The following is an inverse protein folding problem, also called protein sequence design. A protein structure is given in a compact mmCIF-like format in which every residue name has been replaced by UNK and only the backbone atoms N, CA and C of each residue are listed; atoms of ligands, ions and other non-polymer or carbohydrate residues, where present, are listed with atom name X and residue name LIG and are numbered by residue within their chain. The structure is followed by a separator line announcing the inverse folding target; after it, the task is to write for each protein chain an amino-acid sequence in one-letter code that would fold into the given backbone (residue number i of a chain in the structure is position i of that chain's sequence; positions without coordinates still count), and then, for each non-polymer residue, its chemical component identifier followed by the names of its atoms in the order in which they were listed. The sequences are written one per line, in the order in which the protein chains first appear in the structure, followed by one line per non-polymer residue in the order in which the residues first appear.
data_IF_499266335239
#
_entry.id   IF_499266335239
#
_cell.length_a   1.000
_cell.length_b   1.000
_cell.length_c   1.000
_cell.angle_alpha   90.00
_cell.angle_beta   90.00
_cell.angle_gamma   90.00
#
_symmetry.space_group_name_H-M   'P 1'
#
loop_
_entity.id
_entity.type
_entity.pdbx_description
1 polymer ?
#
# COMPACT_ATOMS: atom_id res chain seq x y z
N UNK A 1 17.86 1.89 14.38
CA UNK A 1 17.24 2.89 13.70
C UNK A 1 15.74 3.37 14.08
N UNK A 2 15.96 4.43 14.86
CA UNK A 2 14.48 5.14 15.49
C UNK A 2 13.09 5.39 15.13
N UNK A 3 11.89 4.73 15.73
CA UNK A 3 11.01 4.73 14.83
C UNK A 3 10.57 6.16 13.82
N UNK A 4 11.00 7.32 14.66
CA UNK A 4 11.19 8.79 14.04
C UNK A 4 11.52 9.17 12.09
N UNK A 5 12.70 8.00 12.12
CA UNK A 5 13.53 7.88 10.72
C UNK A 5 13.14 7.30 9.71
N UNK A 6 12.11 6.37 9.53
CA UNK A 6 11.39 5.83 8.56
C UNK A 6 10.40 6.93 7.82
N UNK A 7 10.05 7.64 7.18
CA UNK A 7 9.22 7.97 6.38
C UNK A 7 8.04 7.08 6.22
N UNK A 8 6.80 7.95 6.38
CA UNK A 8 5.54 7.31 6.07
C UNK A 8 4.99 6.49 5.24
N UNK A 9 5.78 6.88 4.09
CA UNK A 9 5.63 6.10 2.82
C UNK A 9 6.11 4.80 2.77
N UNK A 10 7.14 4.39 3.76
CA UNK A 10 7.98 3.27 3.59
C UNK A 10 7.39 2.30 4.61
N UNK A 11 6.64 2.44 4.89
CA UNK A 11 6.07 2.04 6.10
C UNK A 11 4.74 0.78 5.90
N UNK A 12 4.41 -0.39 6.20
CA UNK A 12 3.91 -1.44 5.38
C UNK A 12 2.16 -0.85 6.76
N UNK A 13 1.38 -0.48 5.21
CA UNK A 13 0.23 0.26 5.86
C UNK A 13 -1.09 -1.35 5.73
N UNK A 14 -1.44 -1.42 7.39
CA UNK A 14 -2.31 -2.55 7.37
C UNK A 14 -3.56 -2.24 8.42
N UNK A 15 -4.30 -2.31 7.40
CA UNK A 15 -6.23 -1.41 7.10
C UNK A 15 -7.02 -2.51 8.22
N UNK A 16 -7.79 -2.04 9.51
CA UNK A 16 -8.50 -3.00 10.18
C UNK A 16 -9.87 -2.62 9.59
N UNK A 17 -10.78 -3.63 9.36
CA UNK A 17 -11.95 -3.25 8.32
C UNK A 17 -12.98 -4.06 9.40
N UNK A 18 -14.07 -3.83 8.92
CA UNK A 18 -15.36 -5.13 9.30
C UNK A 18 -16.59 -3.80 9.86
N UNK A 19 -17.99 -4.86 10.11
CA UNK A 19 -18.64 -3.60 10.59
C UNK A 19 -18.84 -3.35 12.34
N UNK A 20 -19.77 -2.41 12.26
CA UNK A 20 -20.04 -2.04 13.46
C UNK A 20 -20.17 -2.44 14.76
N UNK A 21 -19.20 -2.48 15.68
CA UNK A 21 -19.21 -2.78 17.11
C UNK A 21 -18.39 -5.03 16.94
N UNK A 22 -18.22 -4.68 15.75
CA UNK A 22 -17.41 -6.24 15.61
C UNK A 22 -15.71 -6.11 16.39
N UNK A 23 -15.73 -4.89 17.13
CA UNK A 23 -14.15 -4.66 17.86
C UNK A 23 -13.27 -4.53 16.77
N UNK A 24 -13.41 -3.93 15.71
CA UNK A 24 -11.40 -2.99 15.05
C UNK A 24 -10.72 -2.66 16.29
N UNK A 25 -11.64 -1.35 16.75
CA UNK A 25 -10.40 -0.93 17.40
C UNK A 25 -9.93 -1.78 18.57
N UNK A 26 -10.72 -2.72 19.17
CA UNK A 26 -10.19 -3.65 20.60
C UNK A 26 -9.41 -4.40 19.74
N UNK A 27 -9.28 -5.09 18.58
CA UNK A 27 -8.70 -6.14 18.11
C UNK A 27 -7.64 -4.81 17.71
N UNK A 28 -7.58 -4.16 16.98
CA UNK A 28 -6.16 -2.76 16.62
C UNK A 28 -5.59 -2.72 17.86
N UNK A 29 -6.07 -2.68 18.91
CA UNK A 29 -5.20 -1.78 20.26
C UNK A 29 -4.79 -3.39 21.06
N UNK A 30 -5.50 -3.82 20.78
CA UNK A 30 -4.64 -5.51 21.24
C UNK A 30 -3.39 -5.83 20.81
N UNK A 31 -3.31 -5.94 19.16
CA UNK A 31 -2.40 -6.00 18.20
C UNK A 31 -1.02 -5.15 18.75
N UNK A 32 -1.24 -3.80 18.79
CA UNK A 32 -0.94 -2.74 19.21
C UNK A 32 0.13 -2.80 20.72
N UNK A 33 -0.69 -3.15 21.63
CA UNK A 33 -0.19 -3.26 23.02
C UNK A 33 -0.84 -2.11 23.98
N UNK A 34 -1.12 -1.16 23.55
CA UNK A 34 -1.52 -0.19 24.58
C UNK A 34 -2.74 0.15 23.76
N UNK A 35 -3.41 0.95 24.99
CA UNK A 35 -4.57 1.62 24.90
C UNK A 35 -4.74 3.00 23.93
N UNK A 36 -4.70 2.82 22.40
CA UNK A 36 -4.56 3.66 21.72
C UNK A 36 -5.61 4.26 20.69
N UNK A 37 -6.23 3.31 20.36
CA UNK A 37 -7.22 3.36 19.92
C UNK A 37 -8.49 3.60 20.89
N UNK A 38 -9.31 4.76 20.31
CA UNK A 38 -10.86 5.28 21.03
C UNK A 38 -11.25 3.88 20.74
N UNK A 39 -11.59 3.08 22.27
CA UNK A 39 -12.79 2.17 22.49
C UNK A 39 -13.91 2.81 22.67
N UNK A 40 -14.75 2.91 22.44
CA UNK A 40 -16.32 3.68 22.71
C UNK A 40 -17.38 2.83 22.64
N UNK A 41 -18.10 2.27 24.07
CA UNK A 41 -19.40 1.58 24.16
C UNK A 41 -21.04 2.10 23.35
N UNK A 42 -20.46 3.75 22.67
CA UNK A 42 -21.41 4.47 21.82
C UNK A 42 -21.34 4.05 20.33
N UNK A 43 -22.47 3.88 20.01
CA UNK A 43 -22.72 3.51 18.27
C UNK A 43 -21.82 4.37 17.45
N UNK A 44 -21.12 4.39 16.38
CA UNK A 44 -20.33 5.45 15.85
C UNK A 44 -19.16 6.13 16.14
N UNK A 45 -18.62 6.05 17.20
CA UNK A 45 -17.69 7.16 17.26
C UNK A 45 -16.48 7.31 16.73
N UNK A 46 -16.29 6.14 15.76
CA UNK A 46 -15.09 6.28 14.58
C UNK A 46 -15.46 7.09 13.30
N UNK A 47 -15.31 7.81 12.97
CA UNK A 47 -16.22 8.79 11.94
C UNK A 47 -15.04 8.99 11.34
N UNK A 48 -13.85 9.08 11.18
CA UNK A 48 -12.80 9.30 10.13
C UNK A 48 -11.57 8.33 10.32
N UNK A 49 -11.29 7.68 9.40
CA UNK A 49 -9.93 6.91 9.17
C UNK A 49 -8.74 7.42 10.11
N UNK A 50 -8.34 6.26 11.67
CA UNK A 50 -7.25 6.69 12.14
C UNK A 50 -6.29 6.16 11.70
N UNK A 51 -4.90 7.01 12.02
CA UNK A 51 -3.92 6.34 10.91
C UNK A 51 -2.36 6.39 12.58
N UNK A 52 -2.23 5.01 12.40
CA UNK A 52 -1.11 4.80 13.68
C UNK A 52 0.01 4.39 13.05
N UNK A 53 1.11 5.51 13.49
CA UNK A 53 2.36 5.08 13.18
C UNK A 53 3.56 4.08 13.96
N UNK A 54 3.69 2.92 14.14
CA UNK A 54 4.51 2.00 14.92
C UNK A 54 4.89 0.87 14.48
N UNK A 55 5.72 0.43 15.35
CA UNK A 55 6.89 -0.91 15.07
C UNK A 55 6.10 -2.31 15.63
N UNK A 56 5.70 -2.73 14.59
CA UNK A 56 5.20 -4.31 14.84
C UNK A 56 6.09 -5.08 14.41
N UNK A 57 6.34 -6.29 15.70
CA UNK A 57 7.50 -7.02 15.30
C UNK A 57 6.95 -8.46 14.54
N UNK A 58 6.98 -9.63 13.66
CA UNK A 58 8.36 -9.15 13.45
C UNK A 58 8.07 -8.49 11.97
N UNK A 59 7.51 -7.34 11.22
CA UNK A 59 7.34 -6.48 10.27
C UNK A 59 8.12 -5.56 10.27
N UNK A 60 8.41 -4.98 11.30
CA UNK A 60 9.22 -3.08 11.84
C UNK A 60 8.10 -2.39 11.56
N UNK A 61 9.08 -1.05 10.91
CA UNK A 61 7.70 -0.26 10.88
C UNK A 61 6.40 -0.29 10.10
N UNK A 62 5.65 0.42 10.54
CA UNK A 62 4.39 0.06 10.06
C UNK A 62 3.39 1.08 10.88
N UNK A 63 2.23 1.43 9.31
CA UNK A 63 0.65 2.22 9.71
C UNK A 63 -0.52 1.37 9.63
N UNK A 64 -0.92 1.48 11.09
CA UNK A 64 -2.25 1.30 11.28
C UNK A 64 -3.08 1.77 10.88
N UNK A 65 -4.27 1.58 10.65
CA UNK A 65 -5.48 2.24 10.40
C UNK A 65 -6.92 1.54 10.45
N UNK A 66 -7.07 2.39 11.69
CA UNK A 66 -8.43 2.09 12.14
C UNK A 66 -9.82 2.58 11.16
N UNK A 67 -10.51 2.01 10.72
CA UNK A 67 -11.86 2.34 9.66
C UNK A 67 -13.07 2.26 10.49
N UNK A 68 -14.38 3.34 9.91
CA UNK A 68 -15.16 3.41 10.30
C UNK A 68 -15.80 2.25 9.95
N UNK A 69 -17.09 1.54 10.37
CA UNK A 69 -18.25 0.46 10.50
C UNK A 69 -18.81 0.83 8.78
N UNK A 70 -18.50 -0.68 8.12
CA UNK A 70 -18.71 -0.55 6.52
C UNK A 70 -20.05 -0.86 6.59
N UNK A 71 -21.31 -1.18 7.49
CA UNK A 71 -22.78 -1.40 7.61
C UNK A 71 -23.34 -0.15 8.07
N UNK A 72 -22.60 1.23 8.58
CA UNK A 72 -23.56 2.74 8.90
C UNK A 72 -24.65 3.26 7.59
N UNK A 73 -25.63 3.00 8.27
CA UNK A 73 -26.51 3.63 7.44
C UNK A 73 -27.03 5.40 7.33
N UNK A 74 -27.85 5.75 6.12
CA UNK A 74 -28.03 7.15 6.54
C UNK A 74 -27.23 8.05 5.73
N UNK A 75 -26.90 9.26 5.30
CA UNK A 75 -26.69 10.42 4.88
C UNK A 75 -24.88 10.61 5.41
N UNK A 76 -24.72 10.22 6.72
CA UNK A 76 -23.33 9.89 7.51
C UNK A 76 -22.55 8.77 7.48
N UNK A 77 -23.77 7.83 7.15
CA UNK A 77 -23.15 6.36 7.17
C UNK A 77 -22.70 6.05 5.76
N UNK A 78 -23.10 6.08 4.51
CA UNK A 78 -22.76 6.21 3.30
C UNK A 78 -21.24 7.38 2.82
N UNK A 79 -20.96 8.33 3.78
CA UNK A 79 -19.51 8.89 3.91
C UNK A 79 -19.16 8.22 4.29
N UNK A 80 -19.28 7.36 5.96
CA UNK A 80 -18.13 6.60 6.40
C UNK A 80 -17.87 5.68 5.42
N UNK A 81 -18.71 4.95 5.15
CA UNK A 81 -18.35 3.86 3.95
C UNK A 81 -17.60 4.02 2.81
N UNK A 82 -17.79 5.08 2.67
CA UNK A 82 -17.05 5.63 1.56
C UNK A 82 -15.84 5.98 1.92
N UNK A 83 -15.57 6.68 2.93
CA UNK A 83 -13.90 6.87 3.54
C UNK A 83 -13.54 4.96 3.93
N UNK A 84 -14.04 4.28 4.41
CA UNK A 84 -13.07 3.27 4.54
C UNK A 84 -13.07 2.96 3.11
N UNK A 85 -13.85 2.98 2.17
CA UNK A 85 -13.52 2.01 0.84
C UNK A 85 -11.92 2.98 0.30
N UNK A 86 -12.29 3.93 0.75
CA UNK A 86 -10.68 5.02 0.16
C UNK A 86 -9.36 4.65 1.19
N UNK A 87 -9.65 4.10 2.15
CA UNK A 87 -8.36 3.55 2.70
C UNK A 87 -7.93 2.28 2.10
N UNK A 88 -8.87 1.68 1.56
CA UNK A 88 -8.36 0.29 0.63
C UNK A 88 -7.01 0.84 -0.08
N UNK A 89 -7.02 2.09 -0.75
CA UNK A 89 -6.38 2.60 -2.24
C UNK A 89 -4.86 2.87 -1.16
N UNK A 90 -4.81 2.66 -0.13
CA UNK A 90 -3.20 2.61 0.75
C UNK A 90 -3.30 1.77 1.78
N UNK A 91 -4.24 0.48 1.37
CA UNK A 91 -3.55 -0.29 2.49
C UNK A 91 -2.94 -1.33 1.71
N UNK A 92 -1.70 -1.92 2.12
CA UNK A 92 -0.85 -2.86 1.99
C UNK A 92 -1.39 -4.63 2.07
N UNK A 93 -1.80 -4.57 3.79
CA UNK A 93 -2.70 -5.46 4.41
C UNK A 93 -3.77 -5.25 4.65
N UNK A 94 -5.09 -6.05 4.81
CA UNK A 94 -6.02 -5.89 5.11
C UNK A 94 -6.48 -6.56 6.41
N UNK A 95 -7.19 -6.24 7.22
CA UNK A 95 -7.26 -7.08 8.32
C UNK A 95 -9.37 -6.66 8.17
N UNK A 96 -10.06 -8.28 7.88
CA UNK A 96 -11.68 -7.72 8.22
C UNK A 96 -11.88 -8.69 9.71
N UNK A 97 -12.09 -7.86 10.87
CA UNK A 97 -13.01 -8.10 11.90
C UNK A 97 -14.52 -8.37 11.73
N UNK A 98 -14.56 -9.59 11.88
CA UNK A 98 -15.81 -9.99 12.93
C UNK A 98 -16.27 -10.66 13.73
N UNK A 99 -17.88 -10.28 14.36
CA UNK A 99 -18.08 -10.57 15.57
C UNK A 99 -18.48 -12.06 14.85
N UNK A 100 -17.66 -12.97 16.00
CA UNK A 100 -17.73 -14.56 16.31
C UNK A 100 -19.40 -15.02 16.37
N UNK A 101 -20.05 -13.86 17.26
CA UNK A 101 -21.68 -14.66 17.01
C UNK A 101 -22.52 -14.06 16.16
N UNK A 102 -22.44 -12.80 15.33
CA UNK A 102 -22.74 -12.47 13.92
C UNK A 102 -22.49 -13.15 13.05
N UNK A 103 -20.96 -13.64 12.98
CA UNK A 103 -20.42 -14.33 11.58
C UNK A 103 -20.21 -13.73 10.49
N UNK A 104 -19.85 -14.32 9.70
CA UNK A 104 -19.58 -13.96 8.34
C UNK A 104 -20.84 -14.05 7.52
N UNK A 105 -21.35 -12.46 7.18
CA UNK A 105 -22.22 -12.12 6.21
C UNK A 105 -21.99 -11.44 4.95
N UNK A 106 -22.81 -11.07 4.53
CA UNK A 106 -22.94 -9.72 2.98
C UNK A 106 -21.91 -8.98 2.97
N UNK A 107 -22.18 -7.91 4.28
CA UNK A 107 -21.09 -7.05 4.13
C UNK A 107 -19.84 -7.61 4.08
N UNK A 108 -19.36 -8.38 4.85
CA UNK A 108 -17.66 -8.72 5.31
C UNK A 108 -17.52 -9.61 3.50
N UNK A 109 -18.77 -10.32 2.89
CA UNK A 109 -18.15 -10.74 1.91
C UNK A 109 -17.86 -9.88 0.79
N UNK A 110 -18.71 -8.60 0.66
CA UNK A 110 -18.56 -7.59 -0.15
C UNK A 110 -17.28 -6.94 -0.29
N UNK A 111 -17.05 -6.79 1.26
CA UNK A 111 -15.87 -5.76 1.43
C UNK A 111 -14.63 -7.33 0.85
N UNK A 112 -14.50 -8.09 1.20
CA UNK A 112 -13.91 -9.44 0.92
C UNK A 112 -13.26 -9.32 -1.00
N UNK A 113 -14.58 -9.66 -1.66
CA UNK A 113 -14.19 -9.37 -3.35
C UNK A 113 -13.67 -8.16 -3.44
N UNK A 114 -13.50 -6.84 -3.00
CA UNK A 114 -13.03 -5.91 -3.42
C UNK A 114 -11.68 -6.05 -2.72
N UNK A 115 -11.45 -6.40 -1.95
CA UNK A 115 -9.73 -6.68 -1.39
C UNK A 115 -9.05 -7.77 -2.47
N UNK A 116 -9.92 -8.97 -2.96
CA UNK A 116 -9.79 -9.85 -4.17
C UNK A 116 -9.42 -8.93 -5.98
N UNK A 117 -10.32 -8.26 -5.69
CA UNK A 117 -10.31 -7.01 -6.87
C UNK A 117 -8.81 -6.26 -7.07
N UNK A 118 -9.02 -5.68 -5.96
CA UNK A 118 -7.83 -5.09 -6.19
C UNK A 118 -6.53 -5.90 -5.22
N UNK A 119 -6.30 -6.98 -5.10
CA UNK A 119 -5.02 -8.37 -5.06
C UNK A 119 -4.38 -7.89 -3.70
N UNK A 120 -5.50 -6.97 -2.69
CA UNK A 120 -4.96 -6.92 -1.56
C UNK A 120 -4.93 -7.96 -1.05
N UNK A 121 -3.84 -8.23 -0.13
CA UNK A 121 -3.63 -9.75 1.15
C UNK A 121 -4.47 -9.53 2.08
N UNK A 122 -5.62 -10.46 2.67
CA UNK A 122 -6.29 -10.42 3.79
C UNK A 122 -6.33 -10.97 4.56
N UNK A 123 -6.52 -10.58 5.71
CA UNK A 123 -6.82 -11.96 6.98
C UNK A 123 -8.26 -11.82 7.39
N UNK A 124 -8.91 -12.75 7.82
CA UNK A 124 -10.00 -12.86 8.29
C UNK A 124 -9.63 -13.28 10.09
N UNK A 125 -10.79 -12.16 10.33
CA UNK A 125 -10.71 -12.14 12.11
C UNK A 125 -11.90 -12.34 12.77
N UNK A 126 -11.56 -13.78 13.39
CA UNK A 126 -12.87 -13.48 14.07
C UNK A 126 -12.93 -13.40 15.65
N UNK A 127 -13.52 -12.19 15.75
CA UNK A 127 -13.30 -11.73 17.39
C UNK A 127 -14.32 -11.87 18.35
N UNK A 128 -14.30 -11.54 19.76
CA UNK A 128 -15.02 -12.30 20.77
C UNK A 128 -14.76 -13.68 20.97
N UNK A 129 -13.98 -14.38 21.04
CA UNK A 129 -14.37 -15.66 20.96
C UNK A 129 -14.06 -16.18 22.24
N UNK A 130 -14.05 -15.34 23.38
CA UNK A 130 -14.49 -15.68 24.80
C UNK A 130 -15.66 -15.76 24.84
N UNK A 131 -16.54 -15.35 24.29
CA UNK A 131 -18.25 -15.30 24.28
C UNK A 131 -18.76 -16.86 24.16
N UNK A 132 -19.90 -16.46 25.10
CA UNK A 132 -20.59 -18.38 25.10
C UNK A 132 -21.40 -17.75 23.43
N UNK A 133 -21.25 -19.32 22.73
CA UNK A 133 -21.39 -19.72 20.92
C UNK A 133 -20.98 -18.76 20.70
N UNK A 134 -19.63 -18.98 20.50
CA UNK A 134 -18.80 -17.80 19.32
C UNK A 134 -18.05 -19.09 18.74
N UNK A 135 -18.22 -18.89 17.11
CA UNK A 135 -17.75 -19.60 16.00
C UNK A 135 -16.67 -19.48 15.59
N UNK A 136 -15.67 -19.71 14.97
CA UNK A 136 -14.45 -19.69 13.71
C UNK A 136 -14.89 -20.65 13.10
N UNK A 137 -14.96 -20.71 11.74
CA UNK A 137 -14.80 -21.39 10.46
C UNK A 137 -13.21 -21.56 10.41
N UNK A 138 -12.94 -22.63 9.75
CA UNK A 138 -11.39 -23.16 9.69
C UNK A 138 -10.82 -22.05 8.48
N UNK A 139 -11.79 -22.06 7.35
CA UNK A 139 -11.42 -21.36 5.95
C UNK A 139 -13.08 -20.81 5.37
N UNK A 140 -12.31 -19.36 5.03
CA UNK A 140 -13.10 -18.73 4.02
C UNK A 140 -12.64 -18.57 2.51
N UNK A 141 -12.92 -19.17 1.47
CA UNK A 141 -12.72 -18.51 0.30
C UNK A 141 -11.00 -18.61 0.34
N UNK A 142 -10.38 -19.81 1.10
CA UNK A 142 -8.83 -20.37 0.74
C UNK A 142 -8.32 -18.70 1.68
N UNK A 143 -8.77 -17.75 2.50
CA UNK A 143 -8.35 -16.85 2.90
C UNK A 143 -7.97 -17.30 4.30
N UNK A 144 -6.66 -17.23 5.24
CA UNK A 144 -6.43 -17.45 6.84
C UNK A 144 -7.69 -17.23 7.52
N UNK A 145 -8.10 -17.52 8.37
CA UNK A 145 -9.12 -17.33 9.70
C UNK A 145 -9.05 -17.49 10.90
N UNK A 146 -8.71 -16.72 11.40
CA UNK A 146 -8.18 -16.42 12.98
C UNK A 146 -9.34 -16.32 13.82
N UNK A 147 -9.21 -17.17 15.46
CA UNK A 147 -10.17 -17.10 15.98
C UNK A 147 -9.62 -16.21 17.48
N UNK A 148 -10.11 -15.10 17.58
CA UNK A 148 -9.37 -14.32 18.33
C UNK A 148 -10.01 -13.51 19.99
N UNK A 149 -9.99 -13.31 21.04
CA UNK A 149 -10.42 -12.72 21.74
C UNK A 149 -9.46 -11.37 22.05
N UNK A 150 -9.76 -10.03 21.44
CA UNK A 150 -9.18 -8.73 21.85
C UNK A 150 -9.10 -8.25 23.61
N UNK A 151 -10.29 -9.21 24.35
CA UNK A 151 -10.82 -8.92 25.50
C UNK A 151 -9.52 -9.84 26.41
N UNK A 152 -9.06 -11.43 26.53
CA UNK A 152 -8.11 -11.96 26.95
C UNK A 152 -6.62 -11.95 26.38
N UNK A 153 -6.66 -11.22 24.80
CA UNK A 153 -5.74 -11.42 24.05
C UNK A 153 -5.49 -12.71 23.85
N UNK A 154 -6.78 -13.71 23.70
CA UNK A 154 -6.29 -15.03 23.14
C UNK A 154 -5.80 -14.51 21.30
N UNK A 155 -5.08 -15.67 21.03
CA UNK A 155 -5.02 -15.41 19.18
C UNK A 155 -4.11 -14.19 18.63
N UNK A 156 -4.11 -13.26 19.83
CA UNK A 156 -3.09 -11.67 19.26
C UNK A 156 -1.89 -11.75 19.02
N UNK A 157 -0.94 -12.75 19.21
CA UNK A 157 0.79 -13.34 18.84
C UNK A 157 0.31 -13.96 16.99
N UNK A 158 -0.40 -14.69 16.72
CA UNK A 158 -0.71 -15.63 15.88
C UNK A 158 -1.14 -14.29 14.90
N UNK A 159 -2.00 -13.68 15.36
CA UNK A 159 -2.65 -12.52 14.27
C UNK A 159 -1.59 -11.86 13.83
N UNK A 160 -0.19 -11.80 14.46
CA UNK A 160 0.72 -10.52 14.03
C UNK A 160 1.49 -11.44 13.21
N UNK A 161 1.88 -12.78 13.47
CA UNK A 161 2.45 -13.39 12.73
C UNK A 161 1.52 -13.51 11.29
N UNK A 162 0.44 -14.04 11.18
CA UNK A 162 -0.48 -13.81 9.90
C UNK A 162 -0.05 -12.29 9.16
N UNK A 163 -0.68 -11.46 9.52
CA UNK A 163 -0.02 -10.15 9.48
C UNK A 163 1.41 -10.23 8.59
N UNK A 164 2.11 -10.32 9.76
CA UNK A 164 3.64 -10.35 9.09
C UNK A 164 4.15 -11.36 7.69
N UNK A 165 3.25 -12.28 7.53
CA UNK A 165 3.14 -13.60 6.39
C UNK A 165 2.94 -12.73 5.33
N UNK A 166 1.24 -12.23 5.35
CA UNK A 166 0.76 -11.96 4.73
C UNK A 166 1.26 -10.37 3.81
N UNK A 167 2.21 -9.65 4.88
CA UNK A 167 2.34 -8.80 4.42
C UNK A 167 3.84 -8.49 3.66
N UNK A 168 4.36 -10.14 4.11
CA UNK A 168 5.50 -10.82 3.23
C UNK A 168 5.73 -11.26 2.05
N UNK A 169 3.94 -11.62 1.74
CA UNK A 169 3.56 -12.66 0.71
C UNK A 169 3.44 -11.15 -0.75
N UNK A 170 2.93 -10.25 -0.52
CA UNK A 170 3.35 -9.05 -1.50
C UNK A 170 5.06 -8.57 -1.78
N UNK A 171 5.73 -8.44 -0.45
CA UNK A 171 7.04 -8.13 -0.34
C UNK A 171 7.56 -9.14 -1.34
N UNK A 172 7.41 -10.27 -2.59
CA UNK A 172 7.55 -10.93 -3.63
C UNK A 172 6.86 -9.44 -4.40
N UNK A 173 7.04 -8.55 -4.42
CA UNK A 173 6.47 -7.44 -5.19
C UNK A 173 6.32 -7.81 -6.79
N UNK A 174 5.19 -7.37 -7.55
CA UNK A 174 4.92 -7.06 -8.65
C UNK A 174 6.24 -5.95 -8.72
N UNK A 175 7.11 -6.64 -9.79
CA UNK A 175 8.40 -5.57 -10.35
C UNK A 175 7.55 -4.10 -10.78
N UNK A 176 8.48 -3.43 -9.97
CA UNK A 176 8.18 -2.13 -10.83
C UNK A 176 8.94 -1.73 -12.08
N UNK A 177 9.94 -2.66 -12.60
CA UNK A 177 10.66 -2.10 -13.49
C UNK A 177 11.84 -3.53 -13.85
N UNK A 178 11.94 -4.02 -12.70
CA UNK A 178 13.11 -5.44 -13.02
C UNK A 178 12.32 -6.06 -14.09
N UNK A 179 11.21 -6.53 -14.57
CA UNK A 179 10.67 -7.55 -15.06
C UNK A 179 11.13 -6.88 -16.65
N UNK A 180 11.54 -5.88 -16.75
CA UNK A 180 11.84 -5.12 -18.50
C UNK A 180 13.25 -4.68 -18.60
N UNK A 181 14.19 -5.52 -17.60
CA UNK A 181 15.79 -5.85 -17.56
C UNK A 181 15.88 -6.80 -17.63
N UNK A 182 17.44 -6.87 -18.04
CA UNK A 182 18.54 -8.04 -18.09
C UNK A 182 19.36 -7.91 -17.45
N UNK A 183 19.99 -8.62 -16.66
CA UNK A 183 21.26 -8.39 -15.92
C UNK A 183 22.31 -7.59 -16.70
N UNK A 184 23.10 -6.90 -16.03
CA UNK A 184 24.03 -6.09 -16.72
C UNK A 184 23.41 -4.80 -17.28
N UNK A 185 22.19 -5.00 -17.86
CA UNK A 185 21.57 -3.71 -18.20
C UNK A 185 21.89 -1.91 -17.74
N UNK A 186 22.14 -0.93 -18.17
CA UNK A 186 22.22 0.46 -17.23
C UNK A 186 20.89 0.91 -17.62
N UNK A 187 20.45 1.27 -16.64
CA UNK A 187 19.48 2.36 -16.24
C UNK A 187 19.80 3.83 -15.72
N UNK A 188 19.34 4.33 -16.38
CA UNK A 188 19.65 6.27 -15.95
C UNK A 188 18.17 6.84 -14.82
N UNK A 189 18.70 6.89 -13.73
CA UNK A 189 17.36 7.84 -13.55
C UNK A 189 18.13 9.14 -13.04
N UNK A 190 16.61 9.95 -13.87
CA UNK A 190 17.24 11.70 -13.58
C UNK A 190 16.31 12.36 -12.39
N UNK A 191 17.08 12.59 -11.41
CA UNK A 191 16.62 12.94 -10.24
C UNK A 191 16.85 14.67 -10.14
N UNK A 192 15.71 15.29 -10.56
CA UNK A 192 15.81 16.77 -10.29
C UNK A 192 16.18 17.17 -8.75
N UNK A 193 16.96 17.61 -8.51
CA UNK A 193 17.86 18.37 -7.20
C UNK A 193 17.34 19.87 -6.60
N UNK A 194 15.97 20.05 -6.49
CA UNK A 194 14.75 20.95 -6.00
C UNK A 194 15.20 21.59 -4.81
N UNK A 195 15.28 22.75 -4.57
CA UNK A 195 15.93 23.60 -3.10
C UNK A 195 14.99 23.17 -2.19
N UNK A 196 13.51 22.40 -2.70
CA UNK A 196 12.41 22.40 -2.02
C UNK A 196 12.28 20.81 -1.64
N UNK A 197 13.08 20.06 -1.56
CA UNK A 197 13.37 18.28 -1.58
C UNK A 197 14.59 18.57 -0.60
N UNK A 198 13.97 17.75 0.54
CA UNK A 198 14.92 17.65 1.96
C UNK A 198 15.97 17.36 1.95
N UNK A 199 17.29 18.01 2.18
CA UNK A 199 18.82 18.08 1.99
C UNK A 199 19.10 16.58 2.41
N UNK A 200 19.78 15.88 1.57
CA UNK A 200 19.96 14.61 1.63
C UNK A 200 19.52 13.62 1.31
N UNK A 201 18.51 13.39 0.94
CA UNK A 201 17.23 12.03 0.87
C UNK A 201 17.20 12.35 -0.69
N UNK A 202 16.98 10.66 -1.25
CA UNK A 202 16.58 10.64 -2.55
C UNK A 202 14.73 10.33 -1.82
N UNK A 203 14.02 10.55 -2.67
CA UNK A 203 12.31 10.42 -2.11
C UNK A 203 12.07 9.21 -2.30
N UNK A 204 11.54 8.34 -1.57
CA UNK A 204 10.44 6.69 -1.73
C UNK A 204 10.48 6.15 -3.19
N UNK A 205 10.07 6.49 -3.80
CA UNK A 205 9.94 6.18 -5.70
C UNK A 205 11.27 6.09 -5.99
N UNK A 206 12.27 7.14 -5.81
CA UNK A 206 13.62 7.00 -6.25
C UNK A 206 14.30 5.57 -5.81
N UNK A 207 14.21 5.63 -4.48
CA UNK A 207 14.95 4.30 -3.67
C UNK A 207 14.33 3.10 -3.76
N UNK A 208 13.04 2.63 -4.41
CA UNK A 208 12.41 2.22 -4.46
C UNK A 208 12.73 1.69 -5.77
N UNK A 209 12.56 2.46 -6.84
CA UNK A 209 13.59 2.39 -8.08
C UNK A 209 14.96 1.31 -8.56
N UNK A 210 15.86 2.40 -7.95
CA UNK A 210 17.07 2.17 -7.65
C UNK A 210 17.44 0.36 -7.36
N UNK A 211 16.54 0.04 -5.80
CA UNK A 211 16.38 -1.23 -5.40
C UNK A 211 15.81 -2.25 -6.47
N UNK A 212 15.21 -2.05 -6.73
CA UNK A 212 14.24 -2.74 -8.15
C UNK A 212 15.13 -3.12 -9.21
N UNK A 213 16.09 -2.25 -9.77
CA UNK A 213 16.80 -2.51 -10.66
C UNK A 213 17.87 -3.02 -10.55
N UNK A 214 18.81 -3.34 -9.00
CA UNK A 214 19.79 -4.13 -8.03
C UNK A 214 19.24 -5.31 -8.22
N UNK A 215 17.78 -5.53 -7.64
CA UNK A 215 17.66 -6.59 -7.50
C UNK A 215 17.34 -7.65 -8.98
N UNK A 216 17.01 -6.79 -9.90
CA UNK A 216 17.47 -7.40 -11.29
C UNK A 216 18.50 -7.99 -11.96
N UNK A 217 19.87 -7.32 -11.13
CA UNK A 217 21.54 -7.65 -11.94
C UNK A 217 21.85 -6.30 -12.67
N UNK A 218 21.00 -5.44 -12.76
CA UNK A 218 21.04 -4.06 -13.54
C UNK A 218 21.69 -3.44 -12.79
N UNK A 219 22.71 -2.07 -13.69
CA UNK A 219 23.24 -1.14 -13.26
C UNK A 219 22.33 0.22 -13.20
N UNK A 220 22.33 0.43 -11.94
CA UNK A 220 21.44 2.06 -12.06
C UNK A 220 22.68 3.17 -11.46
N UNK A 221 22.31 4.04 -12.75
CA UNK A 221 23.13 5.56 -12.87
C UNK A 221 21.93 6.91 -12.78
N UNK A 222 22.81 7.31 -11.29
CA UNK A 222 21.96 8.32 -10.91
C UNK A 222 22.47 9.83 -11.24
N UNK A 223 21.86 10.65 -11.99
CA UNK A 223 22.01 11.66 -12.34
C UNK A 223 20.69 12.80 -11.88
N UNK A 224 21.80 14.23 -12.22
CA UNK A 224 20.93 15.59 -12.42
C UNK A 224 20.30 15.76 -13.78
N UNK A 225 19.12 16.52 -13.51
CA UNK A 225 18.76 16.95 -15.32
C UNK A 225 19.35 17.52 -16.06
N UNK A 226 20.46 18.24 -15.74
CA UNK A 226 21.36 19.24 -16.72
C UNK A 226 22.89 17.63 -17.15
N UNK A 227 22.65 16.65 -16.35
CA UNK A 227 24.00 16.18 -16.70
C UNK A 227 23.72 14.62 -17.44
N UNK A 228 22.37 14.47 -17.70
CA UNK A 228 22.03 13.35 -18.79
C UNK A 228 22.58 13.79 -19.82
N UNK A 229 22.70 14.54 -20.54
CA UNK A 229 23.51 14.70 -22.33
C UNK A 229 24.70 14.20 -21.94
N UNK A 230 25.46 14.36 -21.07
CA UNK A 230 26.68 14.28 -21.22
C UNK A 230 27.32 13.16 -20.41
N UNK A 231 26.25 12.70 -19.59
CA UNK A 231 26.35 10.88 -18.79
C UNK A 231 25.96 9.80 -20.54
N UNK A 232 25.04 9.97 -21.25
CA UNK A 232 24.53 9.54 -22.17
C UNK A 232 25.71 9.49 -23.17
N UNK A 233 26.78 10.53 -23.54
CA UNK A 233 28.02 10.57 -24.06
C UNK A 233 29.48 9.55 -23.22
N UNK A 234 29.25 9.38 -22.27
CA UNK A 234 30.46 9.37 -21.68
C UNK A 234 30.22 7.85 -20.90
N UNK A 235 29.09 7.32 -21.18
CA UNK A 235 28.72 6.13 -20.02
C UNK A 235 29.56 4.80 -20.84
N UNK A 236 29.53 4.83 -22.44
CA UNK A 236 30.44 3.94 -23.13
C UNK A 236 29.70 2.34 -23.11
N UNK A 237 28.63 2.68 -22.86
CA UNK A 237 27.20 1.81 -23.23
C UNK A 237 25.99 1.99 -22.88
N UNK A 238 25.00 1.79 -24.74
CA UNK A 238 23.70 2.77 -24.25
C UNK A 238 22.69 1.74 -23.70
N UNK A 239 21.87 2.68 -22.19
CA UNK A 239 21.33 2.52 -20.98
C UNK A 239 19.75 2.12 -21.85
N UNK A 240 19.38 1.36 -21.82
CA UNK A 240 17.97 0.24 -21.95
C UNK A 240 16.98 1.16 -22.07
N UNK A 241 17.28 2.08 -20.53
CA UNK A 241 15.89 2.50 -20.24
C UNK A 241 16.32 4.41 -19.22
N UNK A 242 15.52 5.11 -19.36
CA UNK A 242 16.13 6.30 -19.09
C UNK A 242 14.66 6.71 -18.26
N UNK A 243 14.60 6.74 -16.75
CA UNK A 243 13.46 7.08 -16.04
C UNK A 243 13.64 8.80 -15.18
N UNK A 244 12.88 9.06 -15.15
CA UNK A 244 12.80 10.63 -14.53
C UNK A 244 11.88 10.74 -14.04
N UNK A 245 11.72 12.27 -13.01
CA UNK A 245 10.34 12.78 -12.65
C UNK A 245 9.38 13.28 -13.70
N UNK A 246 8.21 13.45 -13.07
CA UNK A 246 7.09 13.87 -14.27
C UNK A 246 7.36 15.11 -14.58
N UNK A 247 8.34 16.30 -13.51
CA UNK A 247 8.23 17.56 -13.50
C UNK A 247 9.56 17.73 -14.47
N UNK A 248 10.96 16.93 -14.64
CA UNK A 248 11.76 16.79 -15.50
C UNK A 248 11.64 16.32 -17.10
N UNK A 249 10.50 15.71 -17.51
CA UNK A 249 10.32 14.56 -18.49
C UNK A 249 10.01 15.62 -19.54
N UNK A 250 9.65 16.91 -19.85
CA UNK A 250 9.86 17.85 -20.46
C UNK A 250 11.16 18.22 -21.52
N UNK A 251 12.63 18.45 -20.70
CA UNK A 251 13.67 18.68 -20.63
C UNK A 251 14.42 17.34 -20.96
N UNK A 252 14.21 15.89 -19.93
CA UNK A 252 14.97 15.00 -20.44
C UNK A 252 14.36 14.55 -21.90
N UNK A 253 13.03 14.42 -22.27
CA UNK A 253 12.75 14.00 -22.98
C UNK A 253 13.34 14.20 -24.34
N UNK A 254 13.86 15.51 -24.84
CA UNK A 254 15.05 16.42 -25.55
C UNK A 254 16.31 15.82 -25.81
N UNK A 255 16.55 15.47 -24.62
CA UNK A 255 18.26 15.04 -24.50
C UNK A 255 18.45 13.38 -24.57
N UNK A 256 17.47 12.60 -24.07
CA UNK A 256 16.99 11.15 -24.35
C UNK A 256 17.10 10.87 -26.21
N UNK A 257 18.20 10.22 -26.55
CA UNK A 257 17.44 9.60 -27.82
C UNK A 257 16.31 8.59 -28.34
N UNK A 258 15.97 9.15 -29.41
CA UNK A 258 14.57 8.06 -29.35
C UNK A 258 14.72 6.55 -29.95
N UNK A 259 15.40 5.70 -29.69
CA UNK A 259 16.28 4.38 -29.55
C UNK A 259 16.58 4.23 -27.92
N UNK A 260 16.26 4.91 -27.14
CA UNK A 260 16.42 4.97 -25.94
C UNK A 260 14.85 4.82 -24.98
N UNK A 261 14.73 4.32 -24.24
CA UNK A 261 13.30 3.66 -23.76
C UNK A 261 12.91 4.92 -22.77
N UNK A 262 11.97 6.08 -22.57
CA UNK A 262 11.89 6.88 -21.44
C UNK A 262 10.36 7.01 -20.80
N UNK A 263 10.64 6.61 -19.31
CA UNK A 263 9.43 6.81 -18.26
C UNK A 263 9.85 7.71 -17.19
N UNK A 264 8.75 7.88 -16.46
CA UNK A 264 8.53 8.23 -15.11
C UNK A 264 8.59 7.87 -14.21
N UNK A 265 8.65 7.86 -13.16
CA UNK A 265 8.96 7.31 -11.90
C UNK A 265 6.76 7.13 -11.76
N UNK A 266 6.12 8.33 -11.78
CA UNK A 266 5.30 8.75 -12.08
C UNK A 266 4.26 6.95 -12.46
N UNK A 267 4.76 7.26 -13.77
CA UNK A 267 4.13 6.06 -14.79
C UNK A 267 4.37 4.62 -14.29
N UNK A 268 5.71 4.22 -13.97
CA UNK A 268 6.13 3.10 -13.39
C UNK A 268 5.22 2.43 -12.11
N UNK A 269 5.19 3.68 -11.21
CA UNK A 269 4.01 3.69 -9.74
C UNK A 269 2.62 3.12 -10.19
N UNK A 270 2.60 4.07 -11.17
CA UNK A 270 1.05 3.74 -11.62
C UNK A 270 0.73 1.91 -12.63
N UNK A 271 1.98 2.03 -12.94
CA UNK A 271 1.64 0.28 -13.28
C UNK A 271 1.87 -0.82 -12.15
N UNK A 272 2.48 -0.36 -11.35
CA UNK A 272 2.99 -1.00 -9.85
C UNK A 272 1.47 -1.23 -9.38
N UNK A 273 0.87 0.11 -9.11
CA UNK A 273 -0.73 -0.18 -8.75
C UNK A 273 -1.80 -0.85 -9.24
N UNK A 274 -1.40 -0.80 -10.51
CA UNK A 274 -2.29 -1.52 -11.63
C UNK A 274 -3.57 -0.51 -12.09
N UNK A 275 -3.19 0.64 -11.76
CA UNK A 275 -4.14 1.77 -12.26
C UNK A 275 -3.43 2.37 -13.50
N UNK A 276 -2.27 2.13 -14.59
CA UNK A 276 -2.16 2.32 -15.61
C UNK A 276 -2.81 2.22 -16.64
N UNK A 277 -3.77 1.49 -16.81
CA UNK A 277 -5.04 1.56 -17.76
C UNK A 277 -5.99 2.16 -17.97
N UNK A 278 -6.12 2.93 -16.38
CA UNK A 278 -7.01 3.65 -16.01
C UNK A 278 -6.08 5.01 -16.21
N UNK A 279 -5.63 5.49 -15.65
CA UNK A 279 -4.45 6.22 -16.54
C UNK A 279 -4.37 6.68 -17.91
N UNK A 280 -4.22 5.74 -18.92
CA UNK A 280 -4.03 5.79 -20.34
C UNK A 280 -5.61 6.30 -20.94
N UNK A 281 -6.80 5.56 -20.46
CA UNK A 281 -7.78 6.02 -21.01
C UNK A 281 -8.59 7.28 -20.63
N UNK A 282 -8.09 7.40 -19.35
CA UNK A 282 -8.32 8.93 -18.86
C UNK A 282 -7.86 10.14 -19.69
N UNK A 283 -6.68 9.59 -20.31
CA UNK A 283 -5.37 10.29 -20.92
C UNK A 283 -6.25 10.85 -22.65
N UNK A 284 -6.48 9.53 -23.02
CA UNK A 284 -7.64 9.53 -24.19
C UNK A 284 -8.87 9.91 -24.32
N UNK A 285 -9.78 9.90 -23.14
CA UNK A 285 -11.13 10.53 -22.99
C UNK A 285 -10.44 12.18 -23.16
N UNK A 286 -9.85 12.97 -22.40
CA UNK A 286 -9.30 14.01 -21.93
C UNK A 286 -8.96 14.55 -23.49
N UNK A 287 -8.24 13.43 -24.49
CA UNK A 287 -7.93 14.36 -25.86
C UNK A 287 -9.36 14.32 -26.84
N UNK A 288 -10.25 13.52 -26.85
CA UNK A 288 -11.44 13.71 -27.35
C UNK A 288 -12.27 14.68 -27.12
N UNK A 289 -12.12 15.27 -25.48
CA UNK A 289 -13.28 16.68 -24.95
C UNK A 289 -12.40 18.26 -25.89
N UNK A 290 -11.09 18.06 -26.04
CA UNK A 290 -10.02 18.60 -26.51
C UNK A 290 -10.42 19.15 -28.58
N UNK A 291 -10.85 17.91 -29.26
CA UNK A 291 -11.08 18.17 -30.45
C UNK A 291 -12.54 17.68 -30.75
N UNK A 292 -13.51 18.54 -29.93
CA UNK A 292 -14.80 18.75 -30.34
C UNK A 292 -15.33 20.16 -29.67
#
# INVERSE_FOLDING_TARGET
MGMNETPTGERVHIGFFGRRNAGKSSVLNAVIGQELAVVSDVKGTTTDPVYKSMELLPLGPVTVIDTPGIDDEGELGTLRVRKSYQVLNKTDVAVIVVDSQAGFGEQEEKLLNRMQEKQIPCVLVFNKMDQKNAVCPEKIKDIPVLGVSARTKAGITELKETIAKAAKTEAVSKPLVSDLLDPSDFVILVVPIDKAAPKGRLILPQQQTIRDILEAGAVSIVVKDNELKNTLENIGKKPKLVITDSQAFGKVSKDTPEDILLTSFSILFARYKGELETMIAGVAALNKIRTG
#
